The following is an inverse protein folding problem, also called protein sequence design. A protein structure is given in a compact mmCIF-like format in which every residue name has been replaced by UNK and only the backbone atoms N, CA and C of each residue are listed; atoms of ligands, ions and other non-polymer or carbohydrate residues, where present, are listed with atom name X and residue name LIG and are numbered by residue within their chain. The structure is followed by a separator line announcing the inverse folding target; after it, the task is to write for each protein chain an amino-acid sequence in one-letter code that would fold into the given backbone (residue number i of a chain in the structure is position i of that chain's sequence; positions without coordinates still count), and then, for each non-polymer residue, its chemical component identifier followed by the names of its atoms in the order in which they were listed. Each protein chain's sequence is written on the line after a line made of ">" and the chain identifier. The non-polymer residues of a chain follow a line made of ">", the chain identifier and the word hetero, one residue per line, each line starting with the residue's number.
data_IF_497775909998
#
_entry.id   IF_497775909998
#
_cell.length_a   1.000
_cell.length_b   1.000
_cell.length_c   1.000
_cell.angle_alpha   90.00
_cell.angle_beta   90.00
_cell.angle_gamma   90.00
#
_symmetry.space_group_name_H-M   'P 1'
#
loop_
_entity.id
_entity.type
_entity.pdbx_description
1 polymer ?
#
# COMPACT_ATOMS: atom_id res chain seq x y z
N UNK A 1 -3.59 -54.53 -26.29
CA UNK A 1 -2.00 -54.40 -25.52
C UNK A 1 -1.39 -52.63 -25.82
N UNK A 2 -0.82 -52.90 -24.85
CA UNK A 2 -0.38 -51.78 -23.97
C UNK A 2 -0.10 -50.07 -24.60
N UNK A 3 -0.87 -49.22 -23.69
CA UNK A 3 -0.22 -48.06 -23.45
C UNK A 3 0.89 -47.37 -23.81
N UNK A 4 1.07 -46.14 -24.46
CA UNK A 4 1.65 -44.58 -23.64
C UNK A 4 2.81 -44.66 -23.33
N UNK A 5 3.76 -43.74 -23.51
CA UNK A 5 4.45 -42.44 -22.68
C UNK A 5 5.11 -41.72 -23.99
N UNK A 6 4.14 -40.31 -24.25
CA UNK A 6 4.91 -39.19 -24.54
C UNK A 6 6.62 -38.75 -23.55
N UNK A 7 7.49 -38.41 -23.61
CA UNK A 7 8.58 -37.91 -22.61
C UNK A 7 8.44 -35.86 -22.59
N UNK A 8 7.99 -35.36 -21.71
CA UNK A 8 7.80 -33.97 -22.06
C UNK A 8 9.17 -33.34 -21.51
N UNK A 9 9.71 -32.37 -21.89
CA UNK A 9 10.89 -31.60 -21.77
C UNK A 9 10.29 -30.92 -21.10
N UNK A 10 11.64 -30.05 -20.03
CA UNK A 10 11.48 -29.44 -18.28
C UNK A 10 11.06 -27.89 -18.78
N UNK A 11 10.29 -27.16 -17.91
CA UNK A 11 10.30 -26.09 -18.04
C UNK A 11 11.33 -25.94 -17.01
N UNK A 12 12.06 -25.52 -16.52
CA UNK A 12 13.29 -24.29 -15.73
C UNK A 12 12.50 -23.18 -14.46
N UNK A 13 13.09 -23.04 -13.73
CA UNK A 13 12.46 -22.03 -12.64
C UNK A 13 11.23 -22.21 -11.75
N UNK A 14 11.50 -23.27 -10.80
CA UNK A 14 10.47 -22.90 -9.47
C UNK A 14 11.82 -22.46 -8.65
N UNK A 15 12.60 -21.32 -8.43
CA UNK A 15 13.70 -20.70 -7.95
C UNK A 15 13.17 -20.50 -6.86
N UNK A 16 12.54 -19.16 -6.76
CA UNK A 16 11.95 -18.08 -6.27
C UNK A 16 11.00 -18.10 -4.97
N UNK A 17 10.12 -19.57 -5.26
CA UNK A 17 9.45 -20.20 -3.93
C UNK A 17 9.75 -20.89 -2.99
N UNK A 18 11.39 -21.20 -3.30
CA UNK A 18 12.08 -22.18 -2.07
C UNK A 18 12.94 -20.92 -1.48
N UNK A 19 13.04 -19.80 -1.67
CA UNK A 19 14.11 -18.77 -0.91
C UNK A 19 13.10 -18.21 0.23
N UNK A 20 12.05 -18.29 0.05
CA UNK A 20 11.31 -17.43 1.11
C UNK A 20 11.01 -18.64 2.79
N UNK A 21 11.09 -20.28 2.00
CA UNK A 21 11.24 -21.46 2.41
C UNK A 21 12.73 -21.95 3.32
N UNK A 22 13.45 -21.63 2.87
CA UNK A 22 14.67 -21.69 3.00
C UNK A 22 15.90 -20.30 4.33
N UNK A 23 15.16 -19.41 4.37
CA UNK A 23 15.40 -18.81 5.74
C UNK A 23 14.91 -19.29 6.68
N UNK A 24 14.08 -20.03 7.31
CA UNK A 24 14.37 -21.09 7.96
C UNK A 24 15.48 -22.37 7.99
N UNK A 25 16.61 -22.24 7.88
CA UNK A 25 17.12 -22.93 8.42
C UNK A 25 17.44 -23.25 9.63
N UNK A 26 16.78 -24.92 10.21
CA UNK A 26 17.28 -25.48 11.09
C UNK A 26 17.36 -24.44 12.76
N UNK A 27 16.67 -23.91 13.37
CA UNK A 27 15.90 -23.67 15.12
C UNK A 27 15.16 -25.02 14.96
N UNK A 28 15.37 -25.67 16.71
CA UNK A 28 14.71 -26.43 17.33
C UNK A 28 13.90 -25.52 17.53
N UNK A 29 12.54 -25.02 17.20
CA UNK A 29 11.87 -23.93 18.05
C UNK A 29 11.60 -24.53 19.58
N UNK A 30 12.06 -23.72 20.41
CA UNK A 30 11.54 -23.76 22.40
C UNK A 30 10.96 -23.47 23.10
N UNK A 31 10.06 -24.15 23.48
CA UNK A 31 9.05 -23.37 24.63
C UNK A 31 9.95 -21.93 24.91
N UNK A 32 9.23 -20.95 25.17
CA UNK A 32 9.97 -19.93 25.96
C UNK A 32 10.08 -20.64 27.85
N UNK A 33 10.84 -19.81 28.47
CA UNK A 33 10.78 -20.19 29.98
C UNK A 33 9.97 -18.96 30.45
N UNK A 34 9.97 -19.02 31.88
CA UNK A 34 9.06 -18.32 32.64
C UNK A 34 9.67 -16.93 32.71
N UNK A 35 10.59 -17.27 32.74
CA UNK A 35 11.85 -15.56 33.01
C UNK A 35 11.87 -14.97 31.64
N UNK A 36 11.92 -15.66 30.66
CA UNK A 36 12.17 -15.04 29.47
C UNK A 36 10.98 -14.38 28.92
N UNK A 37 9.54 -15.06 29.29
CA UNK A 37 8.23 -14.51 29.17
C UNK A 37 8.32 -13.06 29.74
N UNK A 38 8.40 -13.37 31.56
CA UNK A 38 8.51 -12.26 31.88
C UNK A 38 9.22 -10.66 32.18
N UNK A 39 10.94 -11.20 31.52
CA UNK A 39 11.50 -10.14 31.22
C UNK A 39 10.85 -9.44 29.51
N UNK A 40 10.59 -9.93 28.83
CA UNK A 40 9.87 -9.23 28.00
C UNK A 40 8.41 -8.51 28.32
N UNK A 41 7.65 -9.36 28.57
CA UNK A 41 6.68 -8.67 29.02
C UNK A 41 6.93 -7.69 29.89
N UNK A 42 7.16 -7.74 30.97
CA UNK A 42 8.00 -6.31 31.61
C UNK A 42 8.58 -5.27 30.77
N UNK A 43 9.33 -5.71 29.81
CA UNK A 43 9.45 -4.53 28.77
C UNK A 43 9.04 -3.87 28.01
N UNK A 44 7.34 -4.77 27.47
CA UNK A 44 6.28 -4.12 26.74
C UNK A 44 6.04 -3.21 27.54
N UNK A 45 5.08 -3.86 28.81
CA UNK A 45 4.29 -3.33 30.12
C UNK A 45 5.26 -3.16 31.15
N UNK A 46 6.14 -1.90 31.67
CA UNK A 46 6.45 -2.20 32.84
C UNK A 46 5.72 -2.83 34.00
N UNK A 47 4.41 -2.36 34.22
CA UNK A 47 3.36 -2.89 35.37
C UNK A 47 3.52 -3.74 35.09
N UNK A 48 3.28 -4.79 34.17
CA UNK A 48 2.62 -6.09 34.06
C UNK A 48 3.10 -7.23 35.33
N UNK A 49 2.11 -8.27 35.66
CA UNK A 49 2.16 -9.01 36.47
C UNK A 49 1.46 -10.41 36.20
N UNK A 50 3.22 -11.06 36.23
CA UNK A 50 2.37 -12.79 35.75
C UNK A 50 2.03 -13.38 37.48
N UNK A 51 0.02 -13.45 36.84
CA UNK A 51 -0.60 -14.14 37.97
C UNK A 51 -0.47 -15.50 37.45
N UNK A 52 -0.32 -16.37 36.63
CA UNK A 52 -0.23 -17.63 36.25
C UNK A 52 0.31 -18.20 35.31
N UNK A 53 1.23 -19.21 35.87
CA UNK A 53 1.78 -20.19 34.50
C UNK A 53 1.66 -21.51 34.40
N UNK A 54 0.83 -21.70 33.42
CA UNK A 54 0.65 -23.64 33.35
C UNK A 54 1.46 -24.04 32.01
N UNK A 55 1.70 -25.24 31.97
CA UNK A 55 2.69 -26.11 30.92
C UNK A 55 1.60 -27.14 30.46
N UNK A 56 1.14 -27.67 29.68
CA UNK A 56 0.87 -29.19 29.41
C UNK A 56 1.13 -29.56 27.54
N UNK A 57 -0.17 -30.36 27.41
CA UNK A 57 -0.04 -31.13 25.61
C UNK A 57 -1.49 -31.02 25.18
N UNK A 58 -1.36 -30.00 24.06
CA UNK A 58 -3.06 -29.86 23.67
C UNK A 58 -3.73 -31.13 23.37
N UNK A 59 -4.57 -31.25 23.13
CA UNK A 59 -5.66 -32.39 22.04
C UNK A 59 -4.75 -32.93 20.99
N UNK A 60 -4.08 -31.85 20.26
CA UNK A 60 -2.95 -32.19 19.37
C UNK A 60 -1.70 -33.24 19.99
N UNK A 61 -0.97 -33.02 20.74
CA UNK A 61 -0.26 -33.66 21.48
C UNK A 61 1.01 -32.45 21.72
N UNK A 62 0.59 -31.13 21.07
CA UNK A 62 1.66 -30.79 21.14
C UNK A 62 2.05 -29.49 22.59
N UNK A 63 3.24 -29.43 22.73
CA UNK A 63 3.65 -29.00 23.93
C UNK A 63 3.23 -27.66 24.45
N UNK A 64 2.94 -26.88 25.36
CA UNK A 64 2.57 -25.50 25.37
C UNK A 64 3.09 -24.95 26.99
N UNK A 65 3.28 -23.70 27.05
CA UNK A 65 2.81 -22.67 28.05
C UNK A 65 1.98 -21.65 27.68
N UNK A 66 1.12 -21.67 28.96
CA UNK A 66 0.22 -20.60 28.74
C UNK A 66 0.63 -19.29 30.24
N UNK A 67 0.43 -18.10 30.18
CA UNK A 67 0.36 -17.38 30.71
C UNK A 67 -0.72 -16.30 31.14
N UNK A 68 -0.65 -16.56 32.06
CA UNK A 68 -1.98 -14.93 32.48
C UNK A 68 -1.43 -13.86 33.41
N UNK A 69 -1.61 -13.10 32.47
CA UNK A 69 -0.96 -11.49 32.84
C UNK A 69 -1.88 -10.74 32.92
N UNK A 70 -2.01 -9.57 34.06
CA UNK A 70 -2.24 -8.78 34.21
C UNK A 70 -1.58 -7.42 34.12
N UNK A 71 -2.27 -6.74 32.94
CA UNK A 71 -1.63 -5.13 32.87
C UNK A 71 -2.83 -4.24 33.17
N UNK A 72 -2.56 -3.43 34.23
CA UNK A 72 -3.51 -2.25 34.77
C UNK A 72 -4.66 -2.92 34.92
N UNK A 73 -5.16 -3.62 35.33
CA UNK A 73 -6.42 -4.35 35.52
C UNK A 73 -6.79 -4.96 34.33
N UNK A 74 -6.30 -4.64 33.38
CA UNK A 74 -6.68 -5.88 31.80
C UNK A 74 -5.69 -7.24 31.97
N UNK A 75 -7.07 -8.44 32.27
CA UNK A 75 -6.02 -9.72 32.52
C UNK A 75 -6.59 -10.31 31.42
N UNK A 76 -5.04 -10.68 30.70
CA UNK A 76 -5.38 -11.58 29.31
C UNK A 76 -4.01 -12.97 29.23
N UNK A 77 -4.64 -13.59 28.30
CA UNK A 77 -3.59 -14.58 28.09
C UNK A 77 -2.15 -14.52 27.06
N UNK A 78 -1.26 -15.00 27.42
CA UNK A 78 0.35 -15.24 26.53
C UNK A 78 0.46 -16.79 26.46
N UNK A 79 -0.35 -17.42 25.13
CA UNK A 79 0.39 -18.77 24.96
C UNK A 79 1.50 -19.07 23.41
N UNK A 80 2.42 -19.84 24.38
CA UNK A 80 3.81 -20.22 23.23
C UNK A 80 3.39 -21.78 23.69
N UNK A 81 3.69 -22.26 22.07
CA UNK A 81 3.18 -23.71 21.83
C UNK A 81 4.01 -24.30 20.91
N UNK A 82 4.78 -25.23 21.07
CA UNK A 82 5.84 -26.17 20.07
C UNK A 82 5.17 -27.05 19.30
N UNK A 83 5.04 -27.07 18.19
CA UNK A 83 4.09 -27.84 17.06
C UNK A 83 5.51 -28.72 16.31
N UNK A 84 5.47 -30.18 15.58
CA UNK A 84 6.18 -30.48 14.72
C UNK A 84 5.99 -30.41 13.69
N UNK A 85 7.21 -29.48 13.20
CA UNK A 85 7.37 -28.87 11.75
C UNK A 85 6.93 -29.83 10.41
N UNK A 86 5.84 -29.69 9.58
CA UNK A 86 5.22 -30.93 8.99
C UNK A 86 5.90 -31.40 7.55
N UNK A 87 6.78 -30.11 7.55
CA UNK A 87 7.91 -29.84 6.04
C UNK A 87 9.10 -30.14 6.47
N UNK A 88 9.62 -30.28 7.34
CA UNK A 88 11.04 -30.74 8.31
C UNK A 88 11.56 -31.23 9.22
N UNK A 89 12.62 -31.89 9.63
CA UNK A 89 12.78 -32.89 10.73
C UNK A 89 13.14 -32.06 11.68
N UNK A 90 12.29 -32.00 12.55
CA UNK A 90 12.26 -30.52 13.52
C UNK A 90 11.06 -30.33 14.18
N UNK A 91 10.89 -29.11 15.58
CA UNK A 91 9.57 -28.67 16.09
C UNK A 91 9.40 -27.20 15.67
N UNK A 92 8.84 -26.48 15.35
CA UNK A 92 8.70 -25.19 15.31
C UNK A 92 7.52 -24.13 16.70
N UNK A 93 7.62 -23.26 16.99
CA UNK A 93 7.28 -22.39 18.31
C UNK A 93 6.77 -21.62 17.41
N UNK A 94 5.65 -20.88 18.14
CA UNK A 94 4.35 -20.28 17.48
C UNK A 94 3.66 -19.51 18.69
N UNK A 95 3.24 -18.36 18.71
CA UNK A 95 2.47 -18.18 19.74
C UNK A 95 1.23 -16.96 19.17
N UNK A 96 0.27 -17.01 20.97
CA UNK A 96 -1.25 -16.95 20.65
C UNK A 96 -1.31 -15.64 21.59
N UNK A 97 -2.14 -14.69 21.42
CA UNK A 97 -2.53 -14.10 22.93
C UNK A 97 -4.24 -13.49 22.70
N UNK A 98 -4.22 -13.07 23.93
CA UNK A 98 -6.04 -12.48 23.84
C UNK A 98 -5.97 -11.05 23.72
N UNK A 99 -4.52 -10.15 24.23
CA UNK A 99 -4.44 -9.04 24.52
C UNK A 99 -5.42 -7.99 24.12
N UNK A 100 -5.51 -8.07 22.76
CA UNK A 100 -6.66 -6.94 22.03
C UNK A 100 -8.13 -6.89 22.18
N UNK A 101 -8.45 -8.21 22.26
CA UNK A 101 -9.76 -8.90 22.61
C UNK A 101 -9.78 -8.08 23.74
N UNK A 102 -9.31 -8.36 25.47
CA UNK A 102 -9.58 -8.07 26.64
C UNK A 102 -9.67 -6.90 26.95
N UNK A 103 -8.46 -5.72 26.28
CA UNK A 103 -8.40 -4.43 26.24
C UNK A 103 -9.57 -4.13 25.38
N UNK A 104 -10.13 -4.27 24.50
CA UNK A 104 -11.43 -3.38 23.80
C UNK A 104 -12.43 -4.33 24.67
N UNK A 105 -12.47 -5.35 25.00
CA UNK A 105 -13.44 -5.32 26.15
C UNK A 105 -13.61 -4.30 27.70
N UNK A 106 -12.21 -4.41 27.33
CA UNK A 106 -12.18 -3.47 29.20
C UNK A 106 -12.64 -2.00 28.64
N UNK A 107 -12.75 -1.50 27.89
CA UNK A 107 -12.77 -0.11 27.58
C UNK A 107 -14.01 -0.33 26.52
N UNK A 108 -14.49 -1.30 26.54
CA UNK A 108 -16.23 -1.04 25.44
C UNK A 108 -17.58 -0.49 25.93
N UNK A 109 -17.44 0.44 26.73
CA UNK A 109 -18.18 1.59 27.22
C UNK A 109 -17.81 2.64 26.57
N UNK A 110 -16.14 3.24 26.63
CA UNK A 110 -15.95 4.41 26.11
C UNK A 110 -15.51 4.19 24.64
N UNK A 111 -15.24 3.25 24.38
CA UNK A 111 -15.30 2.88 22.23
C UNK A 111 -16.74 2.96 22.17
N UNK A 112 -17.56 2.50 22.53
CA UNK A 112 -18.90 2.64 22.16
C UNK A 112 -19.34 4.34 22.39
N UNK A 113 -18.85 4.99 23.43
CA UNK A 113 -19.09 6.15 23.08
C UNK A 113 -18.46 7.16 21.95
N UNK A 114 -17.16 6.56 21.53
CA UNK A 114 -16.73 7.25 20.58
C UNK A 114 -17.37 6.80 19.38
N UNK A 115 -17.08 5.84 18.80
CA UNK A 115 -17.58 4.81 17.71
C UNK A 115 -19.28 5.72 17.71
N UNK A 116 -20.21 5.54 18.07
CA UNK A 116 -21.16 6.41 17.70
C UNK A 116 -21.20 7.96 17.76
N UNK A 117 -19.99 8.89 18.50
CA UNK A 117 -20.15 10.08 18.64
C UNK A 117 -19.34 10.05 16.80
N UNK A 118 -18.39 9.74 16.33
CA UNK A 118 -17.78 9.75 14.93
C UNK A 118 -18.55 9.05 14.02
N UNK A 119 -19.20 7.88 14.56
CA UNK A 119 -19.69 7.25 13.20
C UNK A 119 -18.69 5.91 12.65
N UNK A 120 -18.11 5.87 13.05
CA UNK A 120 -16.69 4.51 13.28
C UNK A 120 -17.02 3.49 13.63
N UNK A 121 -16.42 2.49 12.89
CA UNK A 121 -16.53 1.06 13.34
C UNK A 121 -15.03 0.94 14.11
N UNK A 122 -15.26 -0.40 14.95
CA UNK A 122 -14.31 -0.52 16.36
C UNK A 122 -14.63 -2.11 16.19
N UNK A 123 -13.59 -3.28 15.59
CA UNK A 123 -13.75 -4.28 16.01
C UNK A 123 -11.93 -5.19 16.60
N UNK A 124 -11.92 -6.33 17.08
CA UNK A 124 -10.99 -7.14 17.31
C UNK A 124 -11.00 -7.94 16.27
N UNK A 125 -9.17 -8.03 15.70
CA UNK A 125 -9.32 -8.85 14.29
C UNK A 125 -8.10 -9.65 15.06
N UNK A 126 -7.60 -10.77 15.20
CA UNK A 126 -6.71 -11.88 16.09
C UNK A 126 -5.99 -10.75 16.70
N UNK A 127 -4.80 -10.52 16.93
CA UNK A 127 -3.98 -9.71 17.43
C UNK A 127 -4.08 -7.90 17.50
N UNK A 128 -5.14 -7.66 16.52
CA UNK A 128 -5.46 -6.07 16.30
C UNK A 128 -6.52 -5.61 16.93
N UNK A 129 -7.34 -4.25 17.55
CA UNK A 129 -8.31 -3.37 17.49
C UNK A 129 -8.03 -2.91 15.83
N UNK A 130 -9.01 -3.07 15.58
CA UNK A 130 -9.29 -2.33 13.53
C UNK A 130 -10.43 -1.43 14.16
N UNK A 131 -10.08 -0.20 13.65
CA UNK A 131 -11.35 1.24 13.45
C UNK A 131 -11.43 1.06 12.07
N UNK A 132 -12.34 1.43 11.22
CA UNK A 132 -12.74 1.92 10.32
C UNK A 132 -13.52 2.94 10.18
N UNK A 133 -13.15 3.93 9.38
CA UNK A 133 -13.61 5.38 8.83
C UNK A 133 -14.22 4.58 7.35
N UNK A 134 -15.48 4.82 7.51
CA UNK A 134 -15.88 4.66 6.07
C UNK A 134 -16.47 5.96 5.21
N UNK A 135 -15.93 6.83 4.96
CA UNK A 135 -16.07 8.06 4.50
C UNK A 135 -17.27 8.44 2.89
N UNK A 136 -18.32 9.11 3.01
CA UNK A 136 -18.71 9.81 2.03
C UNK A 136 -18.86 10.88 1.58
N UNK A 137 -18.07 11.71 2.32
CA UNK A 137 -17.89 13.28 2.48
C UNK A 137 -16.30 13.84 2.64
N UNK A 138 -15.61 14.29 2.21
CA UNK A 138 -13.94 14.16 2.38
C UNK A 138 -13.81 15.14 3.44
N UNK A 139 -14.58 15.70 4.70
CA UNK A 139 -15.01 16.13 5.63
C UNK A 139 -14.48 14.90 7.33
N UNK A 140 -15.07 13.35 6.11
CA UNK A 140 -14.78 12.50 7.56
C UNK A 140 -14.10 11.93 7.34
N UNK A 141 -12.80 12.24 6.85
CA UNK A 141 -11.32 12.13 7.15
C UNK A 141 -11.04 12.94 8.55
N UNK A 142 -11.31 13.89 8.64
CA UNK A 142 -10.88 14.72 10.01
C UNK A 142 -12.37 14.17 11.19
N UNK A 143 -13.28 13.36 10.99
CA UNK A 143 -13.51 12.69 11.99
C UNK A 143 -13.27 11.24 12.09
N UNK A 144 -12.59 10.61 11.10
CA UNK A 144 -11.74 9.48 11.35
C UNK A 144 -10.70 10.19 12.12
N UNK A 145 -10.01 10.67 11.65
CA UNK A 145 -8.68 10.91 12.74
C UNK A 145 -8.78 11.21 13.88
N UNK A 146 -9.86 12.07 14.09
CA UNK A 146 -10.01 12.50 15.82
C UNK A 146 -10.55 11.47 16.03
N UNK A 147 -11.82 10.42 16.07
CA UNK A 147 -12.14 9.13 16.33
C UNK A 147 -10.70 8.42 17.08
N UNK A 148 -9.62 7.96 16.01
CA UNK A 148 -8.58 7.44 15.72
C UNK A 148 -7.47 8.00 17.34
N UNK A 149 -7.54 9.53 17.34
CA UNK A 149 -7.21 9.74 18.63
C UNK A 149 -7.52 9.68 20.00
N UNK A 150 -8.93 10.01 19.53
CA UNK A 150 -9.23 9.74 21.13
C UNK A 150 -8.93 8.08 21.74
N UNK A 151 -9.17 7.21 21.11
CA UNK A 151 -9.14 5.96 20.84
C UNK A 151 -7.58 5.48 20.92
N UNK A 152 -6.46 6.01 20.72
CA UNK A 152 -5.21 6.09 21.13
C UNK A 152 -4.81 6.46 22.63
N UNK A 153 -5.54 7.66 22.52
CA UNK A 153 -5.25 8.80 23.90
C UNK A 153 -5.48 7.47 24.69
N UNK A 154 -7.46 6.99 24.91
CA UNK A 154 -7.91 5.99 26.07
C UNK A 154 -7.33 5.30 26.33
N UNK A 155 -6.17 4.18 25.26
CA UNK A 155 -5.58 3.42 25.32
C UNK A 155 -4.31 3.38 25.50
N UNK A 156 -3.21 4.46 25.61
CA UNK A 156 -1.76 4.96 25.35
C UNK A 156 -1.12 4.11 26.14
N UNK A 157 -1.72 4.29 27.74
CA UNK A 157 -1.15 3.76 28.66
C UNK A 157 -1.17 1.93 28.69
N UNK A 158 -2.21 1.35 27.95
CA UNK A 158 -2.11 0.07 28.00
C UNK A 158 -1.20 -0.50 26.38
N UNK A 159 -0.67 0.31 26.06
CA UNK A 159 0.05 -0.12 24.63
C UNK A 159 1.08 -0.77 24.38
N UNK A 160 2.08 -1.63 24.11
CA UNK A 160 3.05 -1.98 24.24
C UNK A 160 4.04 -1.03 24.44
N UNK A 161 5.38 -0.88 25.26
CA UNK A 161 6.29 0.51 25.06
C UNK A 161 7.09 0.05 24.03
N UNK A 162 7.30 -0.68 23.56
CA UNK A 162 8.08 -1.71 22.70
C UNK A 162 7.77 -2.87 22.04
N UNK A 163 7.93 -3.24 20.74
CA UNK A 163 7.39 -4.22 20.15
C UNK A 163 8.18 -5.50 20.74
N UNK A 164 7.84 -6.43 20.42
CA UNK A 164 8.29 -8.08 20.92
C UNK A 164 8.10 -8.70 19.97
N UNK A 165 8.96 -9.40 19.17
CA UNK A 165 8.90 -10.19 18.07
C UNK A 165 8.11 -11.33 18.27
N UNK A 166 7.51 -12.01 19.39
CA UNK A 166 6.76 -13.01 20.07
C UNK A 166 5.87 -12.83 20.37
N UNK A 167 5.19 -11.37 20.92
CA UNK A 167 3.70 -10.64 21.30
C UNK A 167 3.58 -9.65 20.57
N UNK A 168 2.43 -10.12 18.57
CA UNK A 168 1.92 -9.95 18.15
C UNK A 168 0.47 -8.79 18.91
N UNK A 169 0.58 -7.20 18.57
CA UNK A 169 -0.15 -6.14 19.56
C UNK A 169 -0.05 -5.31 17.85
N UNK A 170 -1.72 -4.53 17.10
CA UNK A 170 -1.59 -3.64 16.54
C UNK A 170 -2.84 -2.84 17.10
N UNK A 171 -2.85 -1.11 17.39
CA UNK A 171 -4.09 -1.11 16.99
C UNK A 171 -4.32 -0.11 15.44
N UNK A 172 -5.12 -0.38 14.56
CA UNK A 172 -5.03 0.29 12.87
C UNK A 172 -6.26 0.67 12.81
N UNK A 173 -5.65 2.10 12.04
CA UNK A 173 -6.94 2.73 11.28
C UNK A 173 -6.76 2.16 10.03
N UNK A 174 -8.20 2.06 9.41
CA UNK A 174 -8.67 1.77 8.35
C UNK A 174 -9.42 3.45 7.79
N UNK A 175 -9.09 4.06 6.42
CA UNK A 175 -10.02 4.03 6.07
C UNK A 175 -10.44 4.00 4.18
N UNK A 176 -11.78 4.11 4.27
CA UNK A 176 -12.15 3.59 2.89
C UNK A 176 -13.39 4.40 2.42
N UNK A 177 -12.73 4.13 1.10
CA UNK A 177 -13.44 4.79 -0.02
C UNK A 177 -14.01 4.01 -0.65
N UNK A 178 -15.51 4.14 -0.96
CA UNK A 178 -16.24 3.33 -2.02
C UNK A 178 -16.45 1.94 -2.06
N UNK A 179 -15.96 1.79 -0.59
CA UNK A 179 -15.75 0.04 0.03
C UNK A 179 -14.98 -0.43 -0.38
N UNK A 180 -13.73 0.39 -0.75
CA UNK A 180 -12.26 -0.11 -0.94
C UNK A 180 -11.24 0.64 -0.23
N UNK A 181 -10.88 -0.36 1.09
CA UNK A 181 -9.72 -0.11 1.49
C UNK A 181 -8.61 0.68 0.81
N UNK A 182 -8.52 1.95 1.24
CA UNK A 182 -7.21 3.27 0.49
C UNK A 182 -6.00 3.40 1.36
N UNK A 183 -6.42 3.52 2.96
CA UNK A 183 -5.28 3.80 3.89
C UNK A 183 -5.98 3.20 4.87
N UNK A 184 -4.19 2.69 4.97
CA UNK A 184 -3.81 1.72 6.53
C UNK A 184 -2.86 2.13 7.33
N UNK A 185 -3.33 3.17 8.72
CA UNK A 185 -2.03 3.57 9.68
C UNK A 185 -2.45 2.19 10.63
N UNK A 186 -1.15 1.88 11.01
CA UNK A 186 -0.98 1.04 12.07
C UNK A 186 0.40 1.50 13.21
N UNK A 187 -0.45 0.75 14.76
CA UNK A 187 -0.02 1.35 15.91
C UNK A 187 0.75 0.41 16.49
N UNK A 188 1.63 0.25 16.38
CA UNK A 188 2.19 -1.66 17.33
C UNK A 188 3.00 -1.10 19.01
N UNK A 189 3.39 0.41 19.16
CA UNK A 189 3.69 0.78 20.42
C UNK A 189 2.96 1.86 20.80
N UNK A 190 3.19 2.80 21.79
CA UNK A 190 3.76 3.61 22.47
C UNK A 190 4.29 5.14 21.64
N UNK A 191 4.08 6.20 21.03
CA UNK A 191 4.92 6.92 20.57
C UNK A 191 4.27 6.50 18.84
N UNK A 192 4.26 5.74 18.20
CA UNK A 192 4.13 5.67 16.89
C UNK A 192 2.86 6.40 16.30
N UNK A 193 2.11 7.01 17.16
CA UNK A 193 0.80 7.70 16.76
C UNK A 193 1.26 9.04 16.73
N UNK A 194 1.20 10.48 16.02
CA UNK A 194 1.38 11.65 15.60
C UNK A 194 0.29 12.11 14.93
N UNK A 195 -1.42 12.56 15.70
CA UNK A 195 -1.91 13.35 15.19
C UNK A 195 -2.11 14.02 13.85
N UNK A 196 -1.11 14.91 14.17
CA UNK A 196 -0.92 16.37 13.21
C UNK A 196 -0.42 15.91 11.95
N UNK A 197 0.56 14.80 12.16
CA UNK A 197 1.18 14.18 10.71
C UNK A 197 0.38 12.73 10.26
N UNK A 198 0.01 12.45 11.24
CA UNK A 198 -1.23 11.27 10.26
C UNK A 198 -2.26 11.75 9.61
N UNK A 199 -2.86 12.85 10.75
CA UNK A 199 -3.84 13.86 10.08
C UNK A 199 -3.59 14.25 8.07
N UNK A 200 -2.43 15.12 8.39
CA UNK A 200 -1.97 15.61 6.86
C UNK A 200 -1.47 14.35 5.61
N UNK A 201 -1.26 13.15 6.13
CA UNK A 201 -0.88 12.05 5.29
C UNK A 201 -2.04 11.62 5.00
N UNK A 202 -3.11 11.38 5.61
CA UNK A 202 -4.85 11.12 5.26
C UNK A 202 -4.76 12.19 3.83
N UNK A 203 -5.10 13.02 4.05
CA UNK A 203 -5.49 13.81 3.37
C UNK A 203 -4.50 14.28 1.53
N UNK A 204 -3.18 14.26 2.10
CA UNK A 204 -2.43 14.09 0.99
C UNK A 204 -2.77 12.90 0.15
N UNK A 205 -2.60 11.61 0.85
CA UNK A 205 -2.85 10.71 -0.04
C UNK A 205 -4.58 10.63 -0.65
N UNK A 206 -5.93 10.78 0.42
CA UNK A 206 -7.15 11.25 -0.42
C UNK A 206 -6.97 12.14 -1.41
N UNK A 207 -6.26 13.41 -1.70
CA UNK A 207 -5.69 14.42 -3.00
C UNK A 207 -5.21 13.07 -4.04
N UNK A 208 -3.87 12.48 -3.61
CA UNK A 208 -3.46 12.20 -4.74
C UNK A 208 -4.20 11.05 -5.25
N UNK A 209 -5.28 10.27 -4.45
CA UNK A 209 -6.32 9.30 -4.96
C UNK A 209 -7.61 10.16 -6.37
N UNK A 210 -7.80 11.23 -5.45
CA UNK A 210 -8.80 12.30 -6.00
C UNK A 210 -8.05 12.21 -7.37
N UNK A 211 -6.96 12.72 -7.82
CA UNK A 211 -5.98 13.41 -8.85
C UNK A 211 -6.00 12.55 -9.62
N UNK A 212 -5.74 11.11 -9.12
CA UNK A 212 -5.85 10.02 -10.12
C UNK A 212 -7.48 9.27 -10.56
N UNK A 213 -8.34 9.49 -9.90
CA UNK A 213 -9.60 9.37 -10.52
C UNK A 213 -9.66 7.85 -9.84
N UNK A 214 -9.15 7.81 -8.40
CA UNK A 214 -9.37 6.65 -7.69
C UNK A 214 -10.51 6.66 -6.36
N UNK A 215 -11.29 8.08 -6.61
CA UNK A 215 -12.35 8.21 -5.65
C UNK A 215 -13.27 8.40 -6.63
N UNK A 216 -14.81 7.79 -6.17
CA UNK A 216 -15.88 8.08 -7.10
C UNK A 216 -17.22 7.99 -6.59
N UNK A 217 -17.04 8.19 -4.96
CA UNK A 217 -18.56 8.59 -4.21
C UNK A 217 -18.04 8.58 -3.35
N UNK A 218 -17.41 9.86 -2.94
CA UNK A 218 -17.07 11.00 -1.87
C UNK A 218 -17.44 12.39 -2.41
N UNK A 219 -18.14 12.92 -1.64
CA UNK A 219 -18.75 14.36 -1.89
C UNK A 219 -17.52 15.32 -1.70
N UNK A 220 -17.27 15.79 -2.85
CA UNK A 220 -15.15 16.17 -2.81
C UNK A 220 -15.91 18.05 -2.66
N UNK A 221 -14.91 18.47 -2.19
CA UNK A 221 -14.83 19.96 -1.34
C UNK A 221 -13.61 20.52 -2.82
N UNK A 222 -13.96 21.58 -3.83
CA UNK A 222 -13.43 22.08 -4.38
C UNK A 222 -11.95 22.59 -3.52
N UNK A 223 -12.56 24.03 -2.76
CA UNK A 223 -12.11 24.89 -1.69
C UNK A 223 -11.24 24.08 -0.60
N UNK A 224 -11.41 22.96 -0.43
CA UNK A 224 -10.23 21.86 0.45
C UNK A 224 -9.45 21.47 -0.21
N UNK A 225 -9.61 20.54 -1.15
CA UNK A 225 -8.71 19.91 -2.48
C UNK A 225 -7.87 21.00 -3.14
N UNK A 226 -7.89 22.44 -2.99
CA UNK A 226 -7.17 23.30 -3.57
C UNK A 226 -6.37 23.71 -2.42
N UNK A 227 -6.89 23.25 -1.15
CA UNK A 227 -5.46 24.01 -0.02
C UNK A 227 -5.21 23.01 0.75
N UNK A 228 -4.81 21.73 -0.13
CA UNK A 228 -3.77 20.48 0.32
C UNK A 228 -3.01 20.69 -0.62
N UNK A 229 -1.92 20.83 0.01
CA UNK A 229 -0.41 21.08 -0.69
C UNK A 229 0.13 19.85 -1.41
N UNK A 230 -0.14 19.72 -2.49
CA UNK A 230 0.17 18.40 -3.12
C UNK A 230 2.01 18.51 -3.48
N UNK A 231 2.61 17.37 -3.27
CA UNK A 231 4.09 17.13 -3.55
C UNK A 231 3.98 16.85 -5.26
N UNK A 232 4.11 17.96 -6.02
CA UNK A 232 4.54 18.05 -7.27
C UNK A 232 6.62 18.14 -7.34
N UNK A 233 6.85 17.34 -8.47
CA UNK A 233 7.96 17.91 -9.79
C UNK A 233 7.81 18.53 -10.36
N UNK A 234 7.82 19.13 -10.77
CA UNK A 234 7.84 19.99 -11.87
C UNK A 234 9.20 20.36 -13.12
N UNK A 235 10.04 19.12 -12.90
CA UNK A 235 11.46 19.46 -13.66
C UNK A 235 11.56 17.70 -14.08
N UNK A 236 11.88 18.09 -15.51
CA UNK A 236 12.49 17.15 -15.91
C UNK A 236 13.87 16.85 -16.48
N UNK A 237 14.58 16.76 -16.44
CA UNK A 237 16.12 16.15 -16.72
C UNK A 237 16.15 15.02 -17.76
N UNK A 238 16.81 15.05 -18.73
CA UNK A 238 17.06 14.10 -20.08
C UNK A 238 18.66 13.93 -20.37
N UNK A 239 19.33 13.36 -19.75
CA UNK A 239 20.84 12.88 -20.00
C UNK A 239 21.52 14.19 -19.48
N UNK A 240 20.95 14.34 -17.77
CA UNK A 240 21.68 15.46 -17.10
C UNK A 240 21.07 16.99 -17.82
N UNK A 241 20.22 17.15 -18.70
CA UNK A 241 19.89 18.34 -18.71
C UNK A 241 18.42 18.80 -18.93
N UNK A 242 17.92 20.35 -18.26
CA UNK A 242 16.92 20.39 -18.41
C UNK A 242 16.47 20.39 -19.39
N UNK A 243 14.92 19.09 -19.44
CA UNK A 243 13.99 19.94 -20.57
C UNK A 243 12.85 20.39 -20.08
N UNK A 244 12.36 21.13 -21.63
CA UNK A 244 11.48 22.19 -21.30
C UNK A 244 10.51 21.77 -22.72
N UNK A 245 9.05 21.65 -22.59
CA UNK A 245 8.08 22.08 -23.41
C UNK A 245 7.58 23.50 -23.63
N UNK A 246 7.28 23.69 -25.04
CA UNK A 246 6.63 24.94 -25.07
C UNK A 246 5.35 24.91 -24.81
N UNK A 247 4.52 23.22 -25.18
CA UNK A 247 3.21 23.11 -25.68
C UNK A 247 2.83 22.75 -24.01
N UNK A 248 3.18 21.96 -23.31
CA UNK A 248 2.97 20.98 -22.17
C UNK A 248 3.83 21.45 -20.61
N UNK A 249 2.79 21.41 -19.64
CA UNK A 249 3.39 21.32 -18.41
C UNK A 249 3.51 20.25 -18.18
N UNK A 250 5.23 20.33 -17.42
CA UNK A 250 5.90 19.05 -16.79
C UNK A 250 5.63 19.25 -15.50
N UNK A 251 4.64 17.78 -15.21
CA UNK A 251 4.36 17.71 -13.79
C UNK A 251 4.47 16.16 -13.46
N UNK A 252 5.05 15.81 -11.89
CA UNK A 252 4.92 14.43 -11.29
C UNK A 252 4.15 14.96 -10.06
N UNK A 253 3.29 14.31 -9.75
CA UNK A 253 2.38 13.33 -8.97
C UNK A 253 3.20 12.85 -7.75
N UNK A 254 3.57 12.98 -6.77
CA UNK A 254 3.71 11.98 -5.77
C UNK A 254 2.62 11.37 -5.13
N UNK A 255 2.67 10.13 -5.25
CA UNK A 255 1.91 9.34 -4.20
C UNK A 255 2.87 8.56 -3.07
N UNK A 256 1.87 9.15 -1.62
CA UNK A 256 2.80 8.46 -0.69
C UNK A 256 2.15 7.53 -0.40
N UNK A 257 1.44 6.51 -0.50
CA UNK A 257 0.74 4.96 -0.26
C UNK A 257 1.86 4.44 -0.23
N UNK A 258 2.57 3.99 -2.04
CA UNK A 258 3.15 3.97 -2.36
C UNK A 258 4.60 4.07 -2.64
N UNK A 259 4.84 5.73 -2.15
CA UNK A 259 6.62 6.40 -2.07
C UNK A 259 6.85 6.37 -3.33
N UNK A 260 5.32 6.46 -4.91
CA UNK A 260 6.45 7.02 -5.96
C UNK A 260 5.83 8.37 -6.60
N UNK A 261 6.15 8.58 -7.07
CA UNK A 261 5.79 9.68 -8.51
C UNK A 261 5.60 8.98 -9.80
N UNK A 262 4.57 9.79 -10.13
CA UNK A 262 3.62 9.05 -11.32
C UNK A 262 3.49 10.40 -12.51
N UNK A 263 4.17 9.66 -14.03
CA UNK A 263 3.60 11.05 -14.42
C UNK A 263 2.35 11.02 -15.65
N UNK A 264 2.03 12.41 -15.84
CA UNK A 264 0.62 11.97 -16.83
C UNK A 264 1.40 11.81 -17.69
N UNK A 265 -0.01 11.17 -18.76
CA UNK A 265 0.02 10.31 -20.50
C UNK A 265 -1.14 10.41 -21.16
N UNK A 266 -0.89 10.76 -22.23
CA UNK A 266 -1.64 11.00 -22.99
C UNK A 266 -2.01 9.90 -24.31
N UNK A 267 -1.70 8.87 -24.04
CA UNK A 267 -1.94 7.85 -25.61
C UNK A 267 -2.70 8.22 -25.69
N UNK A 268 -3.17 8.30 -27.42
CA UNK A 268 -4.31 7.72 -28.23
C UNK A 268 -5.60 8.79 -28.04
N UNK A 269 -5.43 10.36 -27.52
CA UNK A 269 -6.35 11.05 -27.22
C UNK A 269 -6.78 12.04 -28.45
N UNK A 270 -8.50 12.16 -28.49
CA UNK A 270 -9.14 12.91 -29.46
C UNK A 270 -9.10 14.35 -28.65
N UNK A 271 -8.92 15.20 -28.72
CA UNK A 271 -8.91 16.45 -27.91
C UNK A 271 -9.77 17.13 -29.05
N UNK A 272 -11.29 17.33 -28.74
CA UNK A 272 -12.06 18.14 -29.36
C UNK A 272 -12.57 19.10 -28.84
N UNK A 273 -12.33 20.63 -28.82
CA UNK A 273 -13.28 21.32 -29.11
C UNK A 273 -12.81 21.88 -30.83
N UNK A 274 -11.95 21.08 -30.64
CA UNK A 274 -11.60 22.06 -32.49
C UNK A 274 -10.48 20.87 -33.21
N UNK A 275 -10.40 19.29 -33.00
CA UNK A 275 -10.02 18.42 -34.07
C UNK A 275 -8.55 18.31 -33.67
N UNK A 276 -7.91 18.36 -32.41
CA UNK A 276 -6.80 18.15 -32.76
C UNK A 276 -6.72 16.53 -31.74
N UNK A 277 -5.53 15.95 -31.87
CA UNK A 277 -5.05 14.85 -32.00
C UNK A 277 -3.53 14.54 -30.90
N UNK A 278 -3.65 15.11 -29.85
CA UNK A 278 -1.87 14.93 -29.23
C UNK A 278 -1.95 14.01 -28.29
N UNK A 279 -0.69 12.88 -28.14
CA UNK A 279 -0.53 12.37 -27.32
C UNK A 279 0.74 13.49 -26.55
N UNK A 280 0.40 13.97 -25.18
CA UNK A 280 0.69 14.48 -24.18
C UNK A 280 2.50 14.75 -24.34
N UNK A 281 3.32 14.64 -23.35
CA UNK A 281 5.07 15.17 -23.68
C UNK A 281 5.50 14.16 -24.10
N UNK A 282 4.63 12.72 -24.84
CA UNK A 282 5.53 11.66 -24.64
C UNK A 282 5.97 11.82 -25.94
N UNK A 283 5.38 11.97 -27.10
CA UNK A 283 5.71 11.75 -28.75
C UNK A 283 6.83 12.66 -29.02
N UNK A 284 6.85 14.20 -27.82
CA UNK A 284 7.67 15.13 -28.16
C UNK A 284 9.32 14.86 -27.83
N UNK A 285 9.26 14.52 -26.32
CA UNK A 285 10.17 13.56 -26.13
C UNK A 285 10.50 12.42 -27.14
N UNK A 286 9.61 11.54 -27.86
CA UNK A 286 10.42 10.72 -28.49
C UNK A 286 10.66 11.29 -29.77
N UNK A 287 10.01 12.64 -30.62
CA UNK A 287 10.50 12.84 -31.86
C UNK A 287 12.24 13.76 -31.59
N UNK A 288 12.30 14.19 -30.07
CA UNK A 288 13.45 14.96 -29.70
C UNK A 288 14.68 14.24 -29.76
N UNK A 289 14.93 12.81 -28.99
CA UNK A 289 15.57 11.82 -28.96
C UNK A 289 15.64 10.95 -29.62
N UNK A 290 15.08 10.28 -30.35
CA UNK A 290 15.24 9.46 -31.16
C UNK A 290 14.07 9.90 -32.26
N UNK A 291 14.90 10.38 -33.38
CA UNK A 291 14.27 11.41 -34.50
C UNK A 291 14.28 9.81 -35.68
N UNK A 292 14.61 9.07 -35.83
CA UNK A 292 14.49 7.81 -36.57
C UNK A 292 13.12 7.16 -36.00
N UNK A 293 12.36 7.60 -35.23
CA UNK A 293 11.48 7.18 -34.57
C UNK A 293 10.12 7.08 -35.20
N UNK A 294 9.41 5.89 -35.71
CA UNK A 294 7.96 6.64 -36.77
C UNK A 294 7.26 6.50 -35.71
N UNK A 295 6.65 7.32 -35.23
CA UNK A 295 5.64 7.54 -34.46
C UNK A 295 4.83 7.87 -35.33
N UNK A 296 3.46 6.94 -34.59
CA UNK A 296 1.97 7.42 -35.48
C UNK A 296 0.65 7.27 -34.39
N UNK A 297 -0.82 7.37 -34.52
CA UNK A 297 -1.60 8.02 -33.71
C UNK A 297 -3.04 7.77 -34.45
N UNK A 298 -3.44 6.44 -34.36
CA UNK A 298 -4.83 6.12 -34.99
C UNK A 298 -5.82 6.75 -33.91
N UNK A 299 -6.98 7.80 -34.33
CA UNK A 299 -8.13 8.24 -33.73
C UNK A 299 -9.23 6.80 -33.82
N UNK A 300 -9.05 5.90 -35.08
CA UNK A 300 -9.96 5.29 -35.27
C UNK A 300 -10.04 3.90 -34.20
N UNK A 301 -8.67 3.62 -33.76
CA UNK A 301 -8.65 2.67 -33.33
C UNK A 301 -7.83 3.33 -31.48
N UNK A 302 -8.07 4.22 -31.26
CA UNK A 302 -7.84 4.76 -30.25
C UNK A 302 -6.25 4.20 -29.70
N UNK A 303 -4.92 4.36 -30.49
CA UNK A 303 -4.10 3.47 -30.13
C UNK A 303 -2.86 4.60 -30.86
N UNK A 304 -1.66 5.00 -29.81
CA UNK A 304 -0.34 5.07 -30.17
C UNK A 304 0.62 4.15 -30.16
N UNK A 305 1.47 4.14 -31.71
CA UNK A 305 2.15 2.87 -31.92
C UNK A 305 3.59 4.25 -32.50
N UNK A 306 4.46 3.60 -31.57
CA UNK A 306 5.92 3.62 -32.27
C UNK A 306 7.25 3.15 -31.66
N UNK A 307 8.27 3.56 -33.19
CA UNK A 307 9.52 2.62 -32.63
C UNK A 307 11.05 3.23 -32.12
N UNK A 308 11.86 2.79 -30.87
CA UNK A 308 12.84 2.92 -30.79
C UNK A 308 13.73 2.11 -30.63
N UNK A 309 14.78 2.32 -31.26
CA UNK A 309 15.57 0.97 -32.31
C UNK A 309 14.70 -0.15 -32.97
N UNK A 310 15.37 -1.38 -32.13
CA UNK A 310 14.58 -2.58 -32.37
C UNK A 310 12.84 -2.89 -31.77
N UNK A 311 12.65 -2.04 -30.92
CA UNK A 311 11.58 -1.81 -30.11
C UNK A 311 10.58 -1.15 -30.51
N UNK A 312 9.38 -2.29 -30.97
CA UNK A 312 8.04 -1.75 -31.22
C UNK A 312 6.65 -1.55 -30.05
N UNK A 313 6.57 -0.42 -29.48
CA UNK A 313 5.65 -0.04 -29.18
C UNK A 313 4.62 0.07 -29.44
N UNK A 314 3.15 0.08 -28.77
CA UNK A 314 1.84 0.09 -28.86
C UNK A 314 1.01 0.02 -27.42
N UNK A 315 0.33 1.24 -27.86
CA UNK A 315 -0.73 1.93 -26.15
C UNK A 315 -1.75 1.66 -26.92
N UNK A 316 -2.98 0.66 -26.45
CA UNK A 316 -4.02 1.06 -26.71
C UNK A 316 -5.13 1.39 -25.58
N UNK A 317 -6.22 2.15 -26.00
CA UNK A 317 -6.88 2.94 -24.95
C UNK A 317 -8.15 2.08 -24.50
N UNK A 318 -8.41 1.75 -23.54
CA UNK A 318 -9.95 0.97 -23.39
C UNK A 318 -10.82 1.53 -22.24
N UNK A 319 -11.95 0.99 -22.32
CA UNK A 319 -13.00 1.68 -21.54
C UNK A 319 -12.90 2.44 -20.52
N UNK A 320 -11.66 1.42 -19.18
CA UNK A 320 -11.25 1.89 -17.98
C UNK A 320 -10.37 2.29 -17.45
N UNK A 321 -8.93 2.19 -18.85
CA UNK A 321 -7.38 2.37 -18.84
C UNK A 321 -6.93 2.51 -20.08
N UNK A 322 -5.76 1.94 -19.84
CA UNK A 322 -4.60 2.22 -21.03
C UNK A 322 -3.73 0.18 -20.94
N UNK A 323 -3.65 -0.31 -22.10
CA UNK A 323 -2.80 -1.32 -22.00
C UNK A 323 -1.71 -0.95 -23.18
N UNK A 324 -0.59 -1.23 -22.79
CA UNK A 324 1.05 -1.25 -23.31
C UNK A 324 1.82 -2.45 -23.38
N UNK A 325 2.40 -2.43 -24.88
CA UNK A 325 3.08 -3.62 -25.75
C UNK A 325 3.86 -3.01 -25.75
N UNK A 326 5.16 -4.11 -26.06
CA UNK A 326 6.49 -4.15 -26.16
C UNK A 326 7.17 -4.97 -26.75
N UNK A 327 7.05 -5.21 -28.47
CA UNK A 327 7.28 -6.33 -29.30
C UNK A 327 6.10 -7.54 -29.02
N UNK A 328 4.92 -6.77 -29.00
CA UNK A 328 3.74 -8.13 -28.74
C UNK A 328 3.53 -8.31 -27.63
N UNK A 329 4.35 -7.91 -26.71
CA UNK A 329 4.37 -8.64 -25.36
C UNK A 329 3.58 -7.38 -24.15
N UNK A 330 2.52 -7.85 -23.85
CA UNK A 330 1.78 -6.91 -23.03
C UNK A 330 2.41 -6.80 -21.65
N UNK A 331 2.67 -4.88 -21.53
CA UNK A 331 3.87 -4.58 -20.38
C UNK A 331 2.54 -4.55 -19.04
N UNK A 332 3.07 -4.64 -17.91
CA UNK A 332 2.59 -4.75 -16.60
C UNK A 332 2.33 -3.33 -15.89
N UNK A 333 1.84 -2.82 -16.70
CA UNK A 333 1.83 -0.83 -16.87
C UNK A 333 0.53 -0.70 -15.97
N UNK A 334 0.29 -0.45 -14.47
CA UNK A 334 -0.71 0.16 -13.96
C UNK A 334 -0.83 1.73 -14.59
N UNK A 335 -2.35 2.33 -15.00
CA UNK A 335 -2.63 3.28 -15.39
C UNK A 335 -3.67 3.72 -14.55
N UNK A 336 -4.30 5.21 -14.36
CA UNK A 336 -5.10 5.66 -13.72
C UNK A 336 -5.86 6.85 -13.79
N UNK A 337 -6.76 7.10 -13.98
CA UNK A 337 -7.24 8.00 -15.01
C UNK A 337 -7.12 9.64 -13.88
N UNK A 338 -7.19 10.26 -14.83
CA UNK A 338 -7.02 11.96 -14.67
C UNK A 338 -8.40 12.10 -14.41
N UNK A 339 -8.89 12.60 -12.97
CA UNK A 339 -9.75 13.70 -12.97
C UNK A 339 -10.00 14.80 -13.36
N UNK A 340 -11.04 14.80 -14.52
CA UNK A 340 -11.54 15.83 -15.36
C UNK A 340 -11.94 17.24 -14.30
N UNK A 341 -11.53 18.53 -14.46
CA UNK A 341 -11.87 19.44 -13.48
C UNK A 341 -12.79 20.07 -14.55
N UNK A 342 -13.49 19.57 -15.84
CA UNK A 342 -14.35 20.08 -16.48
C UNK A 342 -15.49 19.26 -16.90
N UNK A 343 -17.16 19.28 -16.17
CA UNK A 343 -18.02 18.97 -16.75
C UNK A 343 -18.28 18.10 -17.73
N UNK A 344 -17.64 17.82 -18.34
CA UNK A 344 -17.93 17.07 -20.41
C UNK A 344 -17.91 16.07 -20.07
N UNK A 345 -17.29 14.70 -19.22
CA UNK A 345 -17.45 13.83 -19.13
C UNK A 345 -16.47 13.01 -19.48
N UNK A 346 -15.39 13.38 -20.06
CA UNK A 346 -14.75 12.57 -21.00
C UNK A 346 -12.71 12.55 -20.52
N UNK A 347 -12.74 11.47 -19.73
CA UNK A 347 -11.15 11.65 -19.41
C UNK A 347 -10.35 11.63 -20.73
N UNK A 348 -9.15 12.16 -20.63
CA UNK A 348 -8.45 12.52 -21.48
C UNK A 348 -6.72 12.32 -21.06
N UNK A 349 -6.34 12.48 -19.48
CA UNK A 349 -5.01 12.01 -19.36
C UNK A 349 -5.10 10.37 -18.59
N UNK A 350 -4.05 10.03 -18.16
CA UNK A 350 -3.78 8.80 -17.20
C UNK A 350 -2.40 9.22 -16.43
N UNK A 351 -2.03 8.84 -15.34
CA UNK A 351 -1.22 8.78 -14.32
C UNK A 351 -0.27 7.57 -14.58
N UNK A 352 1.00 7.27 -15.02
CA UNK A 352 1.65 5.98 -14.86
C UNK A 352 2.79 5.81 -13.86
N UNK A 353 3.55 5.55 -13.79
CA UNK A 353 4.65 5.23 -12.61
C UNK A 353 5.80 5.82 -13.27
N UNK A 354 6.44 6.80 -12.63
CA UNK A 354 7.76 7.20 -13.53
C UNK A 354 8.50 6.45 -14.30
N UNK A 355 8.88 5.38 -13.62
CA UNK A 355 9.48 4.19 -14.12
C UNK A 355 9.05 3.54 -15.37
N UNK A 356 7.74 3.29 -15.27
CA UNK A 356 7.25 2.74 -16.43
C UNK A 356 6.87 3.90 -17.23
N UNK A 357 6.74 5.46 -17.25
CA UNK A 357 6.90 6.59 -18.19
C UNK A 357 8.53 6.54 -18.63
N UNK A 358 9.34 6.34 -18.29
CA UNK A 358 11.17 6.37 -18.49
C UNK A 358 10.94 5.17 -19.65
N UNK A 359 10.48 3.55 -19.29
CA UNK A 359 10.00 2.51 -19.90
C UNK A 359 9.53 2.42 -21.55
N UNK A 360 8.54 3.64 -21.14
CA UNK A 360 7.61 3.47 -22.66
C UNK A 360 8.52 4.50 -23.43
N UNK A 361 9.05 5.49 -22.83
CA UNK A 361 10.21 6.31 -23.67
C UNK A 361 11.32 5.56 -24.25
N UNK A 362 11.71 4.33 -23.69
CA UNK A 362 13.20 4.35 -24.15
C UNK A 362 14.05 4.01 -23.39
N UNK A 363 13.61 4.94 -22.31
CA UNK A 363 14.48 5.49 -21.21
C UNK A 363 14.78 4.93 -19.73
N UNK A 364 15.30 5.03 -19.17
CA UNK A 364 15.45 4.67 -17.69
C UNK A 364 15.69 6.50 -16.53
N UNK A 365 14.92 5.71 -15.60
CA UNK A 365 15.30 6.71 -14.41
C UNK A 365 16.74 6.36 -13.85
N UNK A 366 17.40 7.58 -13.98
CA UNK A 366 18.32 7.62 -13.00
C UNK A 366 18.33 7.91 -11.20
N UNK A 367 17.70 9.23 -11.39
CA UNK A 367 17.27 9.50 -9.94
C UNK A 367 15.69 10.24 -9.97
N UNK A 368 15.54 10.17 -8.51
CA UNK A 368 14.35 11.67 -8.67
C UNK A 368 14.48 12.24 -7.38
N UNK A 369 14.60 13.72 -7.52
CA UNK A 369 15.16 14.22 -6.29
C UNK A 369 13.94 15.06 -6.18
N UNK A 370 14.06 16.28 -5.26
CA UNK A 370 13.00 17.44 -4.57
C UNK A 370 13.02 18.27 -5.27
N UNK A 371 13.97 18.42 -6.48
CA UNK A 371 14.13 19.51 -7.51
C UNK A 371 13.87 18.93 -9.24
N UNK A 372 14.33 17.79 -9.13
CA UNK A 372 13.82 16.98 -10.71
C UNK A 372 13.54 15.62 -11.06
N UNK A 373 13.13 15.31 -11.82
CA UNK A 373 12.97 13.77 -12.43
C UNK A 373 14.44 13.54 -13.54
N UNK A 374 15.40 12.97 -13.35
CA UNK A 374 16.81 12.49 -14.03
C UNK A 374 15.96 11.04 -14.99
N UNK A 375 16.01 11.41 -15.83
CA UNK A 375 15.82 9.90 -16.95
C UNK A 375 17.67 10.51 -18.10
N UNK A 376 17.72 8.77 -18.16
CA UNK A 376 19.10 8.61 -18.84
C UNK A 376 18.42 7.41 -20.28
N UNK A 377 18.57 7.81 -21.98
CA UNK A 377 18.76 7.75 -22.96
C UNK A 377 19.55 6.31 -22.78
#
# INVERSE_FOLDING_TARGET
>A
MHKIKTRGWKSWIPGLLLLFLLSGIAGCGTLQNSREVEAGIKKAFPDAVILQAKSGKDQNGYRFKEFTIDNKGVVFTYKNYQKDAFFFSGTVADSTNDYSERLLNFFSEKIEEITKKYLVQVEEIGSSIQMENHITDMQQIDTGAQAFQEIYLLLQDHLPQVKLDWFDFQLNFRTFYDNNQKQLISVEKQGDWDYSYARNLLYLNFKADVDMGLVSNVKLSNELLDSIPQKYIRALYINGNPYQSEAYEIEFLYNLEDERYYALVGFGIEIEYNGGVKDYLQREIIESYYPDADYSISTKDQTSSYQIGDDHYLITRQKNGLKFFKNSQELKIKSYSQLSGTSTGATYYYWISVDDFAALMGMSVDSVQKDGVYLFV
#
